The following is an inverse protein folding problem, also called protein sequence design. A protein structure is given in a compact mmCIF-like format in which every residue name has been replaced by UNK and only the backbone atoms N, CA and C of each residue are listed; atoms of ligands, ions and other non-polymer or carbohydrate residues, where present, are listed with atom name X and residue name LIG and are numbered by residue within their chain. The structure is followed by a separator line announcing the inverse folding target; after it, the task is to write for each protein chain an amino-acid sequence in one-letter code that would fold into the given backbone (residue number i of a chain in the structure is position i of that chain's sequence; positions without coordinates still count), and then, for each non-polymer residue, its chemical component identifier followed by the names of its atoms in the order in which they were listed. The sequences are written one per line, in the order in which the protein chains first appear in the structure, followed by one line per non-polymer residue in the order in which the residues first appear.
data_IF_725841686036
#
_entry.id   IF_725841686036
#
_cell.length_a   1.000
_cell.length_b   1.000
_cell.length_c   1.000
_cell.angle_alpha   90.00
_cell.angle_beta   90.00
_cell.angle_gamma   90.00
#
_symmetry.space_group_name_H-M   'P 1'
#
loop_
_entity.id
_entity.type
_entity.pdbx_description
1 polymer ?
#
# COMPACT_ATOMS: atom_id res chain seq x y z
N UNK A 1 1.69 -1.12 -5.29
CA UNK A 1 0.96 -0.36 -5.95
C UNK A 1 0.34 -0.36 -4.65
N UNK A 2 -0.22 0.83 -4.29
CA UNK A 2 -0.89 1.31 -2.85
C UNK A 2 -2.19 0.95 -3.24
N UNK A 3 -3.52 0.90 -2.15
CA UNK A 3 -4.60 0.99 -2.53
C UNK A 3 -4.75 1.64 -0.91
N UNK A 4 -5.32 3.09 -1.27
CA UNK A 4 -5.57 3.55 0.34
C UNK A 4 -6.78 4.46 -0.02
N UNK A 5 -7.58 3.64 1.34
CA UNK A 5 -8.22 4.17 1.73
C UNK A 5 -8.81 5.97 2.29
N UNK A 6 -9.55 6.52 1.41
CA UNK A 6 -9.65 8.18 1.76
C UNK A 6 -11.39 8.72 2.03
N UNK A 7 -11.74 7.54 2.84
CA UNK A 7 -13.33 7.58 3.29
C UNK A 7 -13.17 8.47 4.44
N UNK A 8 -14.46 8.90 4.89
CA UNK A 8 -15.09 10.37 5.71
C UNK A 8 -14.25 9.68 7.32
N UNK A 9 -14.36 8.69 7.17
CA UNK A 9 -13.53 8.33 8.68
C UNK A 9 -11.94 8.54 8.77
N UNK A 10 -11.65 8.37 8.21
CA UNK A 10 -9.87 8.93 7.69
C UNK A 10 -9.51 10.14 7.94
N UNK A 11 -10.64 11.02 7.94
CA UNK A 11 -10.44 12.37 8.71
C UNK A 11 -10.06 12.54 10.11
N UNK A 12 -10.59 11.82 10.57
CA UNK A 12 -10.23 11.79 12.40
C UNK A 12 -8.89 11.23 12.47
N UNK A 13 -8.70 11.93 13.61
CA UNK A 13 -7.49 11.12 14.40
C UNK A 13 -5.95 11.39 13.85
N UNK A 14 -5.84 12.09 12.87
CA UNK A 14 -4.94 12.74 11.99
C UNK A 14 -4.51 11.17 11.07
N UNK A 15 -5.47 10.62 10.39
CA UNK A 15 -5.09 9.21 9.72
C UNK A 15 -4.66 9.32 8.32
N UNK A 16 -5.45 10.61 7.73
CA UNK A 16 -5.22 11.07 6.85
C UNK A 16 -4.03 11.87 6.33
N UNK A 17 -3.43 12.41 7.05
CA UNK A 17 -2.34 12.93 7.78
C UNK A 17 -1.16 12.37 7.65
N UNK A 18 -1.21 11.66 8.50
CA UNK A 18 -0.11 10.65 8.81
C UNK A 18 0.16 9.41 7.45
N UNK A 19 -1.06 9.19 6.57
CA UNK A 19 -0.97 8.37 5.49
C UNK A 19 -0.22 9.41 4.50
N UNK A 20 -0.69 10.59 4.21
CA UNK A 20 -0.25 11.35 3.26
C UNK A 20 1.59 11.42 3.40
N UNK A 21 1.89 11.67 4.79
CA UNK A 21 3.29 11.94 4.77
C UNK A 21 4.28 10.38 4.77
N UNK A 22 3.44 9.12 5.01
CA UNK A 22 3.94 8.11 5.00
C UNK A 22 4.26 7.88 3.52
N UNK A 23 3.01 7.58 2.58
CA UNK A 23 3.66 7.89 0.98
C UNK A 23 4.46 8.64 0.97
N UNK A 24 4.71 9.96 1.00
CA UNK A 24 5.65 11.19 0.51
C UNK A 24 6.90 10.24 0.67
N UNK A 25 7.65 9.92 1.98
CA UNK A 25 7.97 9.43 2.31
C UNK A 25 9.38 8.16 1.92
N UNK A 26 7.97 7.27 1.72
CA UNK A 26 7.85 7.00 1.20
C UNK A 26 8.69 6.56 -0.88
N UNK A 27 7.76 7.04 -1.27
CA UNK A 27 7.73 7.67 -2.61
C UNK A 27 9.87 8.27 -2.62
N UNK A 28 10.20 9.18 -1.84
CA UNK A 28 11.46 9.91 -1.42
C UNK A 28 12.36 8.77 -1.50
N UNK A 29 12.27 7.83 -0.31
CA UNK A 29 13.05 6.81 0.18
C UNK A 29 13.32 6.26 -1.43
N UNK A 30 12.37 5.48 -2.34
CA UNK A 30 12.51 5.14 -3.69
C UNK A 30 13.42 5.68 -4.54
N UNK A 31 12.90 6.95 -4.92
CA UNK A 31 13.30 7.97 -5.52
C UNK A 31 15.37 8.36 -5.35
N UNK A 32 15.63 8.12 -3.92
CA UNK A 32 17.17 8.28 -3.74
C UNK A 32 17.89 6.95 -3.53
N UNK A 33 16.76 5.49 -3.40
CA UNK A 33 17.90 4.72 -3.48
C UNK A 33 18.78 4.14 -4.55
N UNK A 34 19.93 4.34 -4.75
CA UNK A 34 20.85 4.02 -5.99
C UNK A 34 21.70 2.86 -5.79
N UNK A 35 21.30 1.84 -5.26
CA UNK A 35 21.54 0.31 -5.32
C UNK A 35 20.73 -0.40 -5.63
N UNK A 36 19.80 -0.15 -6.88
CA UNK A 36 18.72 -0.87 -7.08
C UNK A 36 19.21 -1.68 -8.55
N UNK A 37 18.88 -3.04 -8.61
CA UNK A 37 19.13 -4.03 -9.69
C UNK A 37 17.94 -3.59 -10.58
N UNK A 38 16.89 -3.18 -10.18
CA UNK A 38 15.69 -2.72 -11.13
C UNK A 38 15.30 -1.79 -10.19
N UNK A 39 14.20 -0.55 -11.50
CA UNK A 39 13.82 0.66 -10.60
C UNK A 39 12.52 0.31 -10.47
N UNK A 40 12.45 0.90 -9.05
CA UNK A 40 11.17 0.95 -8.42
C UNK A 40 10.30 1.74 -9.35
N UNK A 41 8.93 1.19 -9.22
CA UNK A 41 7.92 1.90 -9.70
C UNK A 41 6.57 1.66 -8.61
N UNK A 42 6.01 3.14 -8.46
CA UNK A 42 4.65 3.33 -7.47
C UNK A 42 4.12 3.55 -8.78
N UNK A 43 2.45 3.20 -7.99
CA UNK A 43 1.32 3.33 -8.27
C UNK A 43 0.64 3.62 -7.16
N UNK A 44 -0.71 4.63 -6.96
CA UNK A 44 -1.10 4.86 -6.02
C UNK A 44 -3.01 4.95 -6.38
N UNK A 45 -3.82 3.72 -6.26
CA UNK A 45 -5.33 4.18 -6.20
C UNK A 45 -5.78 3.98 -5.03
N UNK A 46 -6.59 5.43 -5.09
CA UNK A 46 -7.61 5.86 -3.81
C UNK A 46 -9.08 5.43 -3.78
N UNK A 47 -9.72 5.42 -3.16
CA UNK A 47 -11.13 4.65 -2.52
C UNK A 47 -11.62 5.53 -1.85
N UNK A 48 -12.50 6.70 -1.85
CA UNK A 48 -13.31 7.62 -1.28
C UNK A 48 -14.77 7.88 -1.87
N UNK A 49 -15.03 9.27 -1.84
CA UNK A 49 -16.24 10.01 -2.13
C UNK A 49 -16.84 9.69 -3.58
N UNK A 50 -15.65 9.35 -4.79
CA UNK A 50 -15.94 9.60 -5.76
C UNK A 50 -15.77 8.00 -6.58
N UNK A 51 -15.87 7.08 -5.42
CA UNK A 51 -15.29 5.66 -5.89
C UNK A 51 -14.00 5.29 -5.68
N UNK A 52 -13.20 4.47 -6.62
CA UNK A 52 -11.90 4.06 -6.55
C UNK A 52 -11.59 4.71 -7.85
N UNK A 53 -10.22 5.65 -8.05
CA UNK A 53 -9.66 5.95 -8.57
C UNK A 53 -8.35 6.10 -8.90
N UNK A 54 -7.16 6.45 -9.73
CA UNK A 54 -6.34 6.84 -10.17
C UNK A 54 -5.52 7.65 -9.18
N UNK A 55 -4.99 7.72 -8.65
CA UNK A 55 -4.77 8.79 -8.11
C UNK A 55 -2.89 9.42 -8.36
N UNK A 56 -2.25 8.19 -8.23
CA UNK A 56 -0.77 8.47 -8.92
C UNK A 56 -0.52 7.05 -10.13
N UNK A 57 -0.36 7.74 -11.23
CA UNK A 57 0.03 6.17 -12.44
C UNK A 57 1.21 5.70 -11.95
N UNK A 58 0.82 4.44 -12.72
CA UNK A 58 2.57 3.62 -12.07
C UNK A 58 3.67 3.76 -13.15
N UNK A 59 4.71 5.10 -12.48
CA UNK A 59 5.14 5.43 -12.54
C UNK A 59 6.86 4.97 -11.71
N UNK A 60 8.09 5.71 -12.50
CA UNK A 60 9.65 5.27 -12.22
C UNK A 60 9.42 5.98 -10.59
N UNK A 61 9.78 5.78 -9.26
CA UNK A 61 9.40 6.66 -8.13
C UNK A 61 9.94 8.26 -8.43
N UNK A 62 11.56 7.67 -8.86
CA UNK A 62 12.21 9.13 -9.29
C UNK A 62 12.05 10.38 -10.58
N UNK A 63 10.92 10.16 -11.14
CA UNK A 63 9.92 10.83 -11.91
C UNK A 63 8.84 11.19 -11.32
N UNK A 64 8.37 11.19 -9.95
CA UNK A 64 7.63 11.43 -9.62
C UNK A 64 8.28 12.91 -8.51
N UNK A 65 7.88 14.31 -9.12
CA UNK A 65 8.18 15.35 -8.58
C UNK A 65 7.41 15.55 -7.32
N UNK A 66 6.05 15.30 -7.20
CA UNK A 66 5.44 15.77 -6.56
C UNK A 66 3.92 15.03 -6.72
N UNK A 67 3.02 14.71 -5.18
CA UNK A 67 1.87 13.43 -4.91
C UNK A 67 1.05 14.79 -4.66
N UNK A 68 -0.02 14.79 -5.00
CA UNK A 68 -1.34 15.59 -4.73
C UNK A 68 -1.87 14.95 -3.34
N UNK A 69 -1.78 15.49 -2.60
CA UNK A 69 -2.53 15.43 -1.09
C UNK A 69 -3.98 14.62 -0.99
N UNK A 70 -3.56 13.77 -0.52
CA UNK A 70 -5.14 12.86 -0.20
C UNK A 70 -6.12 13.47 1.49
N UNK A 71 -7.04 14.00 0.41
CA UNK A 71 -8.42 14.25 0.93
C UNK A 71 -9.54 13.03 1.65
N UNK A 72 -9.62 13.37 2.52
CA UNK A 72 -10.48 12.13 3.29
C UNK A 72 -11.97 12.58 3.09
N UNK A 73 -12.96 11.39 2.56
CA UNK A 73 -14.43 12.28 2.34
C UNK A 73 -15.17 11.07 1.68
N UNK A 74 -16.77 10.73 2.30
CA UNK A 74 -17.31 9.86 1.92
C UNK A 74 -16.68 8.19 1.76
N UNK A 75 -17.60 7.28 1.49
CA UNK A 75 -18.01 5.89 1.54
C UNK A 75 -16.58 4.87 1.22
N UNK A 76 -16.56 3.78 1.31
CA UNK A 76 -15.45 3.24 1.56
C UNK A 76 -15.95 1.76 0.82
N UNK A 77 -15.47 2.33 -1.35
CA UNK A 77 -15.83 1.58 -2.13
C UNK A 77 -14.41 0.50 -2.55
N UNK A 78 -14.05 -0.26 -1.85
CA UNK A 78 -13.06 -0.94 -1.65
C UNK A 78 -13.05 -1.96 -2.63
N UNK A 79 -14.32 -2.48 -3.19
CA UNK A 79 -14.39 -3.36 -4.24
C UNK A 79 -14.34 -3.23 -5.20
N UNK A 80 -14.69 -1.53 -5.98
CA UNK A 80 -14.02 -0.70 -7.08
C UNK A 80 -12.30 -0.36 -7.01
N UNK A 81 -11.61 -0.66 -6.07
CA UNK A 81 -10.30 -0.33 -5.60
C UNK A 81 -9.44 -1.76 -6.12
N UNK A 82 -10.33 -2.63 -5.51
CA UNK A 82 -10.07 -4.11 -6.17
C UNK A 82 -9.95 -4.63 -7.26
N UNK A 83 -10.95 -4.10 -8.51
CA UNK A 83 -11.40 -4.62 -9.66
C UNK A 83 -10.02 -3.66 -10.22
N UNK A 84 -10.04 -2.16 -9.80
CA UNK A 84 -8.93 -1.24 -10.67
C UNK A 84 -7.60 -2.54 -10.65
N UNK A 85 -7.03 -2.43 -9.37
CA UNK A 85 -5.92 -3.29 -8.90
C UNK A 85 -5.59 -4.48 -9.47
N UNK A 86 -6.80 -5.11 -10.00
CA UNK A 86 -6.04 -6.45 -10.96
C UNK A 86 -6.41 -5.82 -12.59
N UNK A 87 -7.04 -4.91 -12.97
CA UNK A 87 -7.22 -4.34 -14.01
C UNK A 87 -5.37 -3.67 -14.58
N UNK A 88 -4.67 -3.30 -13.27
CA UNK A 88 -3.63 -3.14 -13.33
C UNK A 88 -2.22 -3.68 -13.42
N UNK A 89 -2.85 -4.96 -13.19
CA UNK A 89 -1.75 -6.19 -12.55
C UNK A 89 -1.78 -6.64 -14.31
N UNK A 90 -3.27 -7.22 -14.59
CA UNK A 90 -3.43 -7.72 -16.17
C UNK A 90 -2.49 -6.78 -17.30
N UNK A 91 -2.73 -5.47 -17.15
CA UNK A 91 -2.43 -4.55 -18.09
C UNK A 91 -0.57 -4.74 -18.50
N UNK A 92 -0.25 -5.31 -19.75
CA UNK A 92 1.18 -5.78 -19.80
C UNK A 92 1.80 -4.45 -20.07
N UNK A 93 1.22 -3.45 -20.50
CA UNK A 93 1.55 -2.25 -21.07
C UNK A 93 2.29 -1.40 -19.56
N UNK A 94 1.25 -1.58 -18.65
CA UNK A 94 1.62 -0.61 -17.26
C UNK A 94 2.43 -1.35 -16.34
N UNK A 95 2.30 -2.89 -16.18
CA UNK A 95 3.64 -3.46 -15.58
C UNK A 95 3.78 -4.72 -16.28
N UNK A 96 4.62 -3.98 -16.92
CA UNK A 96 5.86 -5.67 -17.95
C UNK A 96 5.75 -7.31 -17.83
N UNK A 97 5.61 -7.82 -18.58
CA UNK A 97 6.01 -9.39 -17.79
C UNK A 97 6.76 -9.73 -17.48
N UNK A 98 8.17 -8.96 -17.75
CA UNK A 98 9.64 -9.49 -17.16
C UNK A 98 9.83 -8.62 -15.83
N UNK A 99 9.11 -7.19 -15.36
CA UNK A 99 9.14 -7.07 -14.31
C UNK A 99 9.15 -7.85 -13.09
N UNK A 100 9.24 -7.52 -11.72
CA UNK A 100 9.66 -8.32 -10.14
C UNK A 100 8.08 -8.46 -10.05
N UNK A 101 7.46 -8.82 -9.38
CA UNK A 101 6.53 -9.54 -8.96
C UNK A 101 5.93 -8.41 -8.18
N UNK A 102 4.85 -7.76 -8.48
CA UNK A 102 4.34 -6.29 -8.25
C UNK A 102 4.24 -7.13 -6.25
N UNK A 103 4.08 -5.49 -5.41
CA UNK A 103 3.56 -5.46 -4.23
C UNK A 103 2.67 -4.88 -3.47
N UNK A 104 1.31 -5.63 -3.65
CA UNK A 104 0.10 -4.81 -3.17
C UNK A 104 0.27 -4.31 -1.88
N UNK A 105 -0.25 -3.17 -1.72
CA UNK A 105 -0.64 -2.49 -0.36
C UNK A 105 -1.97 -2.07 -0.11
N UNK A 106 -2.84 -2.63 0.60
CA UNK A 106 -4.08 -2.45 0.51
C UNK A 106 -3.75 -1.51 2.43
N UNK A 107 -4.94 -0.63 2.77
CA UNK A 107 -4.90 0.60 3.77
C UNK A 107 -6.26 0.93 4.12
N UNK A 108 -6.82 0.62 5.16
CA UNK A 108 -8.13 1.35 5.32
C UNK A 108 -8.58 1.12 6.98
N UNK A 109 -9.38 1.63 6.93
CA UNK A 109 -9.53 2.13 8.70
C UNK A 109 -11.28 1.78 8.75
N UNK A 110 -11.88 1.31 7.91
CA UNK A 110 -13.40 0.61 7.69
C UNK A 110 -13.75 -0.34 6.74
N UNK A 111 -15.25 -0.74 7.34
CA UNK A 111 -15.67 -1.57 6.24
C UNK A 111 -16.17 -1.54 5.10
N UNK A 112 -16.33 -2.11 3.71
CA UNK A 112 -16.46 -2.11 2.77
C UNK A 112 -17.84 -1.43 3.16
N UNK A 113 -18.10 -0.62 1.96
CA UNK A 113 -19.41 -0.22 1.79
C UNK A 113 -20.03 -0.75 -0.24
N UNK A 114 -19.57 -1.33 -0.78
CA UNK A 114 -19.64 -2.13 -1.71
C UNK A 114 -19.64 -3.81 -2.06
N UNK A 115 -19.82 -4.02 -3.05
CA UNK A 115 -19.25 -5.96 -3.31
C UNK A 115 -18.01 -5.54 -3.67
N UNK A 116 -17.05 -6.27 -2.40
CA UNK A 116 -15.95 -6.23 -2.11
C UNK A 116 -15.51 -8.38 -2.62
N UNK A 117 -16.22 -8.87 -1.98
CA UNK A 117 -16.18 -10.15 -2.38
C UNK A 117 -15.54 -10.95 -3.86
N UNK A 118 -17.04 -10.25 -4.93
CA UNK A 118 -16.85 -10.94 -6.17
C UNK A 118 -15.24 -9.55 -6.24
N UNK A 119 -14.82 -8.82 -6.35
CA UNK A 119 -13.53 -8.50 -6.93
C UNK A 119 -12.61 -8.92 -6.24
N UNK A 120 -12.39 -8.96 -5.24
CA UNK A 120 -11.68 -10.33 -4.37
C UNK A 120 -11.12 -11.36 -4.83
N UNK A 121 -12.27 -11.98 -5.07
CA UNK A 121 -12.31 -13.29 -5.51
C UNK A 121 -11.60 -13.28 -6.93
N UNK A 122 -11.92 -12.65 -7.82
CA UNK A 122 -11.60 -12.42 -9.38
C UNK A 122 -9.92 -11.80 -9.31
N UNK A 123 -9.34 -10.97 -8.00
CA UNK A 123 -8.17 -10.48 -8.11
C UNK A 123 -7.51 -11.82 -7.76
N UNK A 124 -7.85 -12.59 -6.85
CA UNK A 124 -7.06 -13.39 -5.87
C UNK A 124 -7.33 -14.59 -7.40
N UNK A 125 -7.64 -15.01 -8.02
CA UNK A 125 -8.06 -15.88 -9.22
C UNK A 125 -7.09 -15.53 -10.46
N UNK A 126 -6.98 -13.84 -10.40
CA UNK A 126 -5.47 -13.60 -11.34
C UNK A 126 -4.21 -13.99 -11.37
N UNK A 127 -3.89 -14.72 -12.32
CA UNK A 127 -2.42 -15.23 -12.37
C UNK A 127 -1.59 -14.27 -12.09
N UNK A 128 -1.75 -12.75 -12.19
CA UNK A 128 -0.61 -12.26 -11.95
C UNK A 128 -0.43 -11.70 -10.27
N UNK A 129 -2.00 -11.43 -9.81
CA UNK A 129 -2.00 -11.36 -8.47
C UNK A 129 -1.60 -12.11 -7.50
N UNK A 130 -1.46 -13.69 -8.10
CA UNK A 130 -1.31 -14.96 -7.02
C UNK A 130 -0.14 -14.43 -7.17
N UNK A 131 1.09 -14.14 -7.81
CA UNK A 131 2.23 -13.78 -7.68
C UNK A 131 2.97 -12.67 -7.13
N UNK A 132 2.12 -11.73 -6.78
CA UNK A 132 2.21 -10.37 -6.19
C UNK A 132 2.09 -10.98 -4.62
N UNK A 133 2.79 -9.94 -3.67
CA UNK A 133 2.78 -10.04 -2.70
C UNK A 133 1.97 -8.92 -2.25
N UNK A 134 0.77 -9.30 -0.96
CA UNK A 134 -0.32 -8.62 -0.41
C UNK A 134 0.12 -8.26 1.17
N UNK A 135 0.40 -6.86 1.43
CA UNK A 135 0.10 -6.33 2.49
C UNK A 135 -1.40 -5.54 2.47
N UNK A 136 -1.63 -5.75 4.15
CA UNK A 136 -2.52 -5.64 4.23
C UNK A 136 -2.44 -4.29 5.88
N UNK A 137 -2.79 -3.03 6.15
CA UNK A 137 -2.97 -2.74 7.04
C UNK A 137 -4.79 -2.52 7.88
N UNK A 138 -4.71 -2.34 9.02
CA UNK A 138 -6.05 -1.54 9.28
C UNK A 138 -5.76 -0.85 10.41
N UNK A 139 -6.81 -0.03 10.32
CA UNK A 139 -6.34 1.69 10.95
C UNK A 139 -7.20 1.57 12.06
N UNK A 140 -7.27 1.57 13.14
CA UNK A 140 -8.67 1.57 14.30
C UNK A 140 -8.79 0.02 14.37
N UNK A 141 -9.65 0.42 14.88
CA UNK A 141 -11.24 -0.41 15.75
C UNK A 141 -11.83 -1.32 15.08
N UNK A 142 -12.19 0.29 14.22
CA UNK A 142 -13.50 0.03 13.07
C UNK A 142 -13.07 -0.84 11.42
N UNK A 143 -11.79 -0.75 11.28
CA UNK A 143 -11.11 -1.29 9.78
C UNK A 143 -11.33 -3.19 9.91
N UNK A 144 -12.17 -3.23 8.90
CA UNK A 144 -12.77 -4.59 8.96
C UNK A 144 -11.60 -5.78 8.84
N UNK A 145 -10.99 -6.14 9.50
CA UNK A 145 -10.14 -7.29 10.03
C UNK A 145 -9.82 -8.39 9.02
N UNK A 146 -11.42 -9.26 9.24
CA UNK A 146 -11.40 -10.28 8.36
C UNK A 146 -11.30 -9.73 6.67
N UNK A 147 -11.93 -9.02 6.26
CA UNK A 147 -11.67 -8.67 4.85
C UNK A 147 -10.46 -8.55 4.88
N UNK A 148 -9.75 -7.40 5.26
CA UNK A 148 -8.23 -7.46 5.37
C UNK A 148 -7.10 -8.43 4.87
N UNK A 149 -7.54 -9.46 5.88
CA UNK A 149 -6.76 -10.62 6.03
C UNK A 149 -7.01 -11.87 5.02
N UNK A 150 -8.19 -11.75 4.26
CA UNK A 150 -8.97 -12.80 2.97
C UNK A 150 -7.75 -11.71 1.72
N UNK A 151 -7.30 -10.74 2.00
CA UNK A 151 -6.92 -9.51 0.83
C UNK A 151 -5.27 -10.19 0.84
N UNK A 152 -4.43 -9.64 2.04
CA UNK A 152 -2.99 -10.60 2.46
C UNK A 152 -3.03 -11.83 2.04
N UNK A 153 -1.47 -12.04 1.74
CA UNK A 153 -1.00 -13.21 1.74
C UNK A 153 0.29 -13.96 2.46
N UNK A 154 0.38 -12.96 3.08
CA UNK A 154 1.88 -13.08 4.03
C UNK A 154 1.23 -14.05 5.54
N UNK A 155 1.78 -15.07 5.65
CA UNK A 155 1.42 -15.86 6.42
C UNK A 155 1.79 -15.61 7.40
N UNK A 156 2.97 -15.00 7.97
CA UNK A 156 3.38 -14.57 9.72
C UNK A 156 3.09 -13.24 9.75
N UNK A 157 2.67 -12.68 8.38
CA UNK A 157 1.68 -11.25 9.33
C UNK A 157 0.74 -10.86 8.45
N UNK A 158 -0.24 -11.68 8.31
CA UNK A 158 -1.64 -10.67 7.77
C UNK A 158 -1.99 -9.67 7.57
N UNK A 159 -2.08 -8.86 8.54
CA UNK A 159 -2.90 -7.51 8.88
C UNK A 159 -2.19 -7.14 10.27
N UNK A 160 -1.22 -5.96 9.29
CA UNK A 160 -0.41 -4.66 10.71
C UNK A 160 -1.97 -3.97 11.12
N UNK A 161 -2.15 -4.17 12.20
CA UNK A 161 -2.94 -3.09 12.90
C UNK A 161 -2.02 -1.62 13.61
N UNK A 162 -2.58 -0.78 12.93
CA UNK A 162 -2.30 0.46 13.36
C UNK A 162 -3.57 1.55 14.52
N UNK A 163 -2.96 1.76 15.61
CA UNK A 163 -3.27 2.08 16.50
C UNK A 163 -3.62 3.61 16.24
N UNK A 164 -2.77 4.36 15.27
CA UNK A 164 -2.28 5.78 15.43
C UNK A 164 -1.34 6.14 13.92
N UNK A 165 -1.15 7.47 14.37
CA UNK A 165 -0.43 7.88 13.23
C UNK A 165 1.23 6.82 12.97
N UNK A 166 1.82 7.22 14.31
CA UNK A 166 2.91 6.38 14.40
C UNK A 166 2.96 4.89 13.58
N UNK A 167 2.14 4.06 13.92
CA UNK A 167 1.86 2.74 13.43
C UNK A 167 2.18 3.02 11.51
N UNK A 168 0.84 4.07 11.18
CA UNK A 168 1.29 4.18 9.62
C UNK A 168 2.23 4.08 9.38
N UNK A 169 2.73 5.08 9.81
CA UNK A 169 4.78 5.74 9.27
C UNK A 169 5.36 4.63 9.64
N UNK A 170 5.15 3.61 10.67
CA UNK A 170 5.89 2.67 10.45
C UNK A 170 6.05 1.50 9.36
N UNK A 171 4.43 0.62 9.35
CA UNK A 171 4.09 0.14 8.54
C UNK A 171 4.51 0.21 7.43
N UNK A 172 4.46 1.82 6.33
CA UNK A 172 5.03 2.38 4.83
C UNK A 172 6.36 2.29 5.56
N UNK A 173 7.11 2.42 6.62
CA UNK A 173 8.78 1.97 5.89
C UNK A 173 9.10 0.82 6.13
N UNK A 174 8.47 -0.31 6.79
CA UNK A 174 8.63 -1.59 6.67
C UNK A 174 8.39 -1.99 5.07
N UNK A 175 7.48 -1.89 4.92
CA UNK A 175 6.80 -2.05 3.01
C UNK A 175 8.34 -1.41 2.55
N UNK A 176 8.39 -0.17 2.35
CA UNK A 176 9.80 0.53 1.70
C UNK A 176 10.99 -0.40 2.07
N UNK A 177 11.62 -0.79 3.20
CA UNK A 177 12.71 -1.57 3.36
C UNK A 177 12.43 -3.19 2.71
N UNK A 178 11.55 -3.60 2.97
CA UNK A 178 11.23 -4.77 2.13
C UNK A 178 11.49 -4.57 0.59
N UNK A 179 10.58 -3.80 0.22
CA UNK A 179 10.62 -3.57 -1.46
C UNK A 179 12.30 -3.26 -2.11
N UNK A 180 13.25 -2.14 -1.19
CA UNK A 180 14.23 -1.63 -1.57
C UNK A 180 15.27 -3.12 -1.31
N UNK A 181 15.60 -4.01 -0.24
CA UNK A 181 15.54 -4.83 -0.52
C UNK A 181 15.65 -6.37 -1.53
N UNK A 182 14.23 -6.17 -1.67
CA UNK A 182 13.92 -6.89 -3.00
C UNK A 182 14.21 -6.65 -4.22
N UNK A 183 14.54 -5.28 -4.44
CA UNK A 183 14.76 -4.56 -5.52
C UNK A 183 16.86 -4.59 -5.84
N UNK A 184 16.91 -4.22 -4.69
CA UNK A 184 18.71 -5.00 -4.74
C UNK A 184 19.40 -6.63 -4.48
N UNK A 185 18.34 -7.38 -4.62
CA UNK A 185 18.42 -8.87 -4.47
C UNK A 185 18.88 -9.69 -5.55
N UNK A 186 19.88 -10.58 -5.68
CA UNK A 186 19.72 -11.31 -6.77
C UNK A 186 18.92 -12.13 -7.02
N UNK A 187 18.02 -12.17 -6.07
CA UNK A 187 16.70 -13.37 -6.03
C UNK A 187 15.76 -12.96 -5.48
N UNK A 188 15.14 -11.43 -6.42
CA UNK A 188 13.87 -10.70 -5.69
C UNK A 188 12.54 -11.46 -5.47
N UNK A 189 12.40 -12.68 -6.12
CA UNK A 189 10.87 -13.10 -6.28
C UNK A 189 10.62 -14.05 -5.25
N UNK A 190 12.29 -14.45 -4.33
CA UNK A 190 11.91 -15.14 -3.12
C UNK A 190 11.17 -14.15 -2.01
N UNK A 191 9.91 -15.26 -1.47
CA UNK A 191 9.04 -14.46 -0.65
C UNK A 191 9.75 -13.87 1.01
N UNK A 192 9.92 -12.55 0.91
CA UNK A 192 10.46 -12.01 1.75
C UNK A 192 9.35 -12.09 3.07
N UNK A 193 9.06 -12.26 3.81
CA UNK A 193 8.36 -12.01 5.48
C UNK A 193 8.71 -10.70 5.57
N UNK A 194 8.18 -9.84 5.84
CA UNK A 194 7.92 -8.39 6.49
C UNK A 194 8.03 -8.77 8.03
N UNK A 195 9.23 -7.96 8.10
CA UNK A 195 10.05 -7.54 9.43
C UNK A 195 9.07 -6.46 10.01
N UNK A 196 8.40 -6.40 10.95
CA UNK A 196 8.06 -5.29 11.87
C UNK A 196 8.86 -5.91 13.06
N UNK A 197 10.88 -5.28 13.25
CA UNK A 197 11.28 -5.59 14.13
C UNK A 197 10.96 -4.45 15.50
N UNK A 198 11.01 -4.47 16.75
CA UNK A 198 10.34 -3.92 17.88
C UNK A 198 11.92 -2.76 18.23
N UNK A 199 12.67 -3.34 17.76
CA UNK A 199 13.94 -2.59 17.62
C UNK A 199 13.92 -1.12 16.45
N UNK A 200 12.56 -0.82 15.68
CA UNK A 200 13.18 0.80 15.21
C UNK A 200 12.14 1.27 16.03
N UNK A 201 12.14 1.23 17.45
CA UNK A 201 11.31 2.36 18.73
C UNK A 201 12.30 2.66 19.38
N UNK A 202 13.94 3.17 18.45
CA UNK A 202 14.78 4.08 18.87
C UNK A 202 15.91 5.44 17.92
N UNK A 203 14.59 5.28 17.15
CA UNK A 203 15.59 6.68 16.37
C UNK A 203 14.47 7.42 16.13
N UNK A 204 14.77 8.36 16.54
CA UNK A 204 14.66 10.30 16.97
C UNK A 204 13.79 10.25 15.65
N UNK A 205 12.41 10.52 15.40
CA UNK A 205 11.45 11.29 14.59
C UNK A 205 11.34 12.60 15.46
N UNK A 206 11.83 13.61 15.27
CA UNK A 206 12.03 15.19 16.05
C UNK A 206 10.77 15.46 15.73
N UNK A 207 9.28 15.39 16.31
CA UNK A 207 7.86 15.57 16.20
C UNK A 207 7.63 16.81 16.58
N UNK A 208 8.90 17.26 17.55
CA UNK A 208 8.40 18.83 18.62
C UNK A 208 8.84 19.99 17.85
N UNK A 209 9.28 19.72 16.35
CA UNK A 209 9.22 20.74 15.45
C UNK A 209 8.32 21.13 13.92
N UNK A 210 7.30 20.71 14.46
CA UNK A 210 6.07 20.86 13.69
C UNK A 210 4.85 22.23 14.10
#
# INVERSE_FOLDING_TARGET
IVLADVSGSMAENQKIEALNQALQAMIESFAKESRLRAEIQVGLITFGANGAKEHLPVVAARRIESMETLQASGATPMGQALTMAQQWLEDKERLPSRAYRPVLVLVSDGAPTDDWENPLKALKASERAQKATRFAMAIGADADTDMLAQFANDREAPVFQADGARDIVRFFRAVTMSVVTRSASTTPDQAQTLRLTTDDLSDDLDLDNL
#
